data_IF_651087985652
#
_entry.id   IF_651087985652
#
_cell.length_a   1.000
_cell.length_b   1.000
_cell.length_c   1.000
_cell.angle_alpha   90.00
_cell.angle_beta   90.00
_cell.angle_gamma   90.00
#
_symmetry.space_group_name_H-M   'P 1'
#
loop_
_entity.id
_entity.type
_entity.pdbx_description
1 polymer ?
#
# COMPACT_ATOMS: atom_id res chain seq x y z
N UNK A 1 20.66 2.91 -4.00
CA UNK A 1 20.64 1.45 -5.20
C UNK A 1 19.00 1.40 -4.45
N UNK A 2 17.98 1.12 -5.05
CA UNK A 2 16.76 0.90 -4.69
C UNK A 2 16.44 -0.41 -4.31
N UNK A 3 16.05 -0.43 -3.09
CA UNK A 3 15.58 -1.62 -2.44
C UNK A 3 14.48 -2.32 -3.47
N UNK A 4 13.62 -1.74 -4.15
CA UNK A 4 12.81 -2.49 -5.49
C UNK A 4 13.24 -3.26 -6.47
N UNK A 5 14.40 -1.87 -7.10
CA UNK A 5 15.03 -3.43 -8.53
C UNK A 5 15.52 -4.16 -7.70
N UNK A 6 16.34 -4.30 -6.26
CA UNK A 6 16.80 -6.16 -6.43
C UNK A 6 15.55 -6.75 -5.61
N UNK A 7 14.57 -6.54 -5.17
CA UNK A 7 13.33 -7.17 -5.26
C UNK A 7 12.70 -8.04 -6.15
N UNK A 8 12.48 -7.15 -7.67
CA UNK A 8 12.31 -7.44 -8.56
C UNK A 8 13.26 -8.08 -9.69
N UNK A 9 14.20 -7.97 -9.49
CA UNK A 9 14.93 -8.85 -9.22
C UNK A 9 15.48 -10.41 -8.98
N UNK A 10 15.08 -10.76 -7.84
CA UNK A 10 14.96 -11.16 -7.19
C UNK A 10 13.75 -12.52 -7.16
N UNK A 11 13.06 -11.75 -7.43
CA UNK A 11 11.86 -12.46 -8.18
C UNK A 11 11.60 -12.93 -9.24
N UNK A 12 12.44 -12.15 -10.31
CA UNK A 12 12.31 -12.50 -11.80
C UNK A 12 14.03 -13.98 -11.69
N UNK A 13 14.65 -13.99 -11.01
CA UNK A 13 15.54 -15.07 -10.77
C UNK A 13 15.03 -16.30 -10.50
N UNK A 14 13.99 -15.99 -9.01
CA UNK A 14 13.51 -17.14 -8.78
C UNK A 14 12.46 -17.43 -9.85
N UNK A 15 11.85 -16.68 -10.15
CA UNK A 15 10.81 -16.99 -11.90
C UNK A 15 11.35 -18.69 -12.48
N UNK A 16 12.78 -17.52 -12.98
CA UNK A 16 13.30 -18.31 -14.46
C UNK A 16 14.22 -19.96 -13.96
N UNK A 17 14.62 -19.66 -12.05
CA UNK A 17 14.47 -21.13 -11.69
C UNK A 17 13.79 -22.24 -11.13
N UNK A 18 12.61 -21.38 -10.75
CA UNK A 18 11.72 -22.67 -11.17
C UNK A 18 11.01 -22.93 -12.26
N UNK A 19 10.77 -22.18 -13.58
CA UNK A 19 10.60 -22.20 -15.26
C UNK A 19 12.11 -23.63 -15.66
N UNK A 20 13.22 -23.16 -15.03
CA UNK A 20 14.22 -24.38 -15.38
C UNK A 20 13.96 -25.47 -15.25
N UNK A 21 13.62 -25.66 -13.71
CA UNK A 21 13.34 -27.33 -12.76
C UNK A 21 12.30 -27.74 -13.66
N UNK A 22 11.46 -26.86 -13.98
CA UNK A 22 9.97 -27.80 -14.37
C UNK A 22 10.38 -28.20 -15.91
N UNK A 23 11.38 -27.34 -16.61
CA UNK A 23 11.37 -27.76 -17.92
C UNK A 23 12.69 -28.99 -17.75
N UNK A 24 13.87 -28.83 -16.95
CA UNK A 24 14.29 -30.37 -16.53
C UNK A 24 13.67 -31.37 -15.78
N UNK A 25 12.46 -31.43 -15.33
CA UNK A 25 11.30 -32.29 -14.88
C UNK A 25 10.86 -33.08 -16.08
N UNK A 26 10.42 -32.13 -16.59
CA UNK A 26 9.44 -32.46 -18.19
C UNK A 26 10.58 -33.51 -19.65
N UNK A 27 11.54 -32.59 -19.18
CA UNK A 27 12.89 -33.78 -20.09
C UNK A 27 13.05 -35.11 -19.99
N UNK A 28 13.13 -35.34 -18.30
CA UNK A 28 13.28 -36.42 -17.66
C UNK A 28 12.30 -37.60 -18.05
N UNK A 29 11.00 -37.56 -18.29
CA UNK A 29 10.10 -38.41 -19.14
C UNK A 29 10.20 -39.22 -17.56
N UNK A 30 9.67 -39.28 -16.51
CA UNK A 30 9.29 -39.84 -15.63
C UNK A 30 8.02 -40.55 -16.08
N UNK A 31 7.99 -42.20 -16.21
CA UNK A 31 6.63 -43.16 -16.12
C UNK A 31 5.37 -42.53 -15.68
N UNK A 32 5.01 -41.48 -14.64
CA UNK A 32 3.84 -40.93 -14.65
C UNK A 32 3.69 -39.39 -14.99
N UNK A 33 4.08 -38.93 -16.49
CA UNK A 33 4.51 -37.99 -16.97
C UNK A 33 2.90 -36.73 -16.41
N UNK A 34 2.23 -37.29 -16.68
CA UNK A 34 0.68 -36.86 -16.31
C UNK A 34 0.15 -36.36 -15.40
N UNK A 35 0.56 -36.87 -14.00
CA UNK A 35 1.12 -36.17 -12.56
C UNK A 35 1.98 -34.79 -12.24
N UNK A 36 3.28 -34.82 -13.29
CA UNK A 36 3.97 -33.79 -13.04
C UNK A 36 3.39 -32.58 -13.84
N UNK A 37 2.78 -32.77 -15.03
CA UNK A 37 2.02 -31.96 -16.04
C UNK A 37 0.77 -31.12 -15.46
N UNK A 38 -0.26 -31.89 -14.69
CA UNK A 38 -0.75 -31.15 -14.20
C UNK A 38 -0.39 -30.71 -12.50
N UNK A 39 0.44 -30.70 -11.84
CA UNK A 39 1.24 -30.06 -11.00
C UNK A 39 1.99 -28.56 -11.47
N UNK A 40 2.81 -29.08 -12.57
CA UNK A 40 3.16 -27.82 -12.81
C UNK A 40 2.40 -26.65 -13.35
N UNK A 41 1.22 -27.13 -14.02
CA UNK A 41 0.57 -26.39 -14.76
C UNK A 41 -0.57 -25.58 -13.69
N UNK A 42 -0.32 -26.21 -12.75
CA UNK A 42 -1.45 -25.74 -11.37
C UNK A 42 -0.07 -25.03 -10.35
N UNK A 43 0.61 -25.07 -10.11
CA UNK A 43 2.02 -24.30 -10.09
C UNK A 43 2.40 -23.08 -11.07
N UNK A 44 2.13 -23.04 -11.85
CA UNK A 44 1.85 -21.82 -13.00
C UNK A 44 0.91 -21.17 -13.05
N UNK A 45 -0.28 -21.83 -12.71
CA UNK A 45 -1.56 -20.81 -12.53
C UNK A 45 -1.34 -19.85 -11.41
N UNK A 46 -0.95 -20.62 -10.26
CA UNK A 46 -0.67 -20.20 -8.82
C UNK A 46 0.49 -18.66 -8.77
N UNK A 47 1.25 -19.34 -9.79
CA UNK A 47 2.33 -18.18 -9.80
C UNK A 47 2.07 -17.15 -10.74
N UNK A 48 1.27 -17.20 -11.08
CA UNK A 48 0.59 -16.55 -12.20
C UNK A 48 -0.19 -14.70 -11.83
N UNK A 49 -1.45 -15.95 -10.41
CA UNK A 49 -2.10 -14.83 -9.77
C UNK A 49 -1.32 -14.11 -8.21
N UNK A 50 -0.07 -15.12 -7.84
CA UNK A 50 0.46 -13.98 -6.93
C UNK A 50 1.43 -12.82 -7.74
N UNK A 51 2.15 -13.05 -8.76
CA UNK A 51 2.66 -12.10 -9.78
C UNK A 51 1.99 -10.91 -10.08
N UNK A 52 0.21 -11.05 -10.37
CA UNK A 52 -0.36 -10.23 -11.01
C UNK A 52 -1.03 -9.36 -9.70
N UNK A 53 -1.04 -10.05 -8.10
CA UNK A 53 -1.41 -9.68 -7.40
C UNK A 53 -0.38 -8.16 -6.83
N UNK A 54 0.67 -9.04 -7.01
CA UNK A 54 1.71 -8.07 -6.22
C UNK A 54 2.16 -7.29 -7.47
N UNK A 55 2.33 -7.46 -8.83
CA UNK A 55 2.75 -6.84 -9.50
C UNK A 55 1.54 -4.85 -9.49
N UNK A 56 0.11 -5.63 -9.16
CA UNK A 56 -0.87 -4.27 -8.75
C UNK A 56 -0.56 -3.93 -7.86
N UNK A 57 -0.28 -4.46 -6.39
CA UNK A 57 0.30 -3.81 -5.01
C UNK A 57 1.21 -2.87 -5.56
N UNK A 58 2.35 -3.14 -6.04
CA UNK A 58 3.17 -2.49 -6.37
C UNK A 58 3.28 -1.02 -7.79
N UNK A 59 2.44 -1.55 -8.31
CA UNK A 59 1.73 -0.13 -9.43
C UNK A 59 1.03 0.86 -8.62
N UNK A 60 0.02 0.35 -7.54
CA UNK A 60 -0.57 1.11 -6.45
C UNK A 60 0.27 2.18 -5.52
N UNK A 61 1.43 1.66 -5.02
CA UNK A 61 2.38 1.90 -3.95
C UNK A 61 3.35 2.46 -5.55
N UNK A 62 3.45 2.61 -6.36
CA UNK A 62 3.60 3.40 -7.38
C UNK A 62 3.21 4.77 -7.56
N UNK A 63 1.89 4.84 -7.93
CA UNK A 63 1.20 5.42 -8.26
C UNK A 63 1.32 6.71 -7.06
N UNK A 64 0.87 6.45 -5.48
CA UNK A 64 0.95 6.94 -4.44
C UNK A 64 1.95 7.58 -4.02
N UNK A 65 3.39 6.96 -4.40
CA UNK A 65 4.83 7.79 -4.08
C UNK A 65 5.15 8.86 -5.53
N UNK A 66 5.00 8.28 -6.41
CA UNK A 66 5.21 9.13 -7.58
C UNK A 66 4.05 10.44 -7.31
N UNK A 67 2.65 10.41 -6.95
CA UNK A 67 1.95 11.53 -6.58
C UNK A 67 2.03 11.87 -5.32
N UNK A 68 2.44 12.14 -4.74
CA UNK A 68 2.69 11.95 -3.14
C UNK A 68 2.26 13.49 -2.96
N UNK A 69 1.14 13.81 -2.44
CA UNK A 69 0.62 14.98 -1.73
C UNK A 69 1.61 15.34 -0.41
N UNK A 70 1.96 14.40 0.69
CA UNK A 70 2.24 14.66 1.63
C UNK A 70 3.61 14.03 2.08
N UNK A 71 4.69 14.53 2.32
CA UNK A 71 5.77 13.86 3.06
C UNK A 71 6.32 14.65 4.41
N UNK A 72 5.32 13.33 5.65
CA UNK A 72 5.45 14.22 7.04
C UNK A 72 5.95 12.61 7.62
N UNK A 73 7.23 12.93 7.93
CA UNK A 73 7.58 11.56 8.80
C UNK A 73 7.11 11.73 10.51
N UNK A 74 7.19 10.96 11.16
CA UNK A 74 6.61 9.61 10.86
C UNK A 74 5.12 10.14 11.91
N UNK A 75 3.77 9.44 11.39
CA UNK A 75 3.14 9.17 11.90
C UNK A 75 2.52 7.89 12.70
N UNK A 76 2.06 7.93 13.75
CA UNK A 76 1.33 6.96 15.19
C UNK A 76 0.10 6.21 14.70
N UNK A 77 -0.34 5.29 13.84
CA UNK A 77 -1.78 4.89 13.76
C UNK A 77 -2.45 4.65 15.14
N UNK A 78 -3.55 5.17 15.07
CA UNK A 78 -4.55 4.12 16.47
C UNK A 78 -5.75 4.28 15.27
N UNK A 79 -6.33 2.70 15.40
CA UNK A 79 -7.25 2.13 14.68
C UNK A 79 -8.18 2.19 15.99
N UNK A 80 -9.67 2.75 15.68
CA UNK A 80 -10.77 3.19 16.74
C UNK A 80 -11.47 1.40 16.17
N UNK A 81 -11.41 1.10 15.93
CA UNK A 81 -11.85 -0.58 16.05
C UNK A 81 -11.07 -1.44 16.76
N UNK A 82 -9.65 -1.35 17.00
CA UNK A 82 -8.77 -2.46 17.86
C UNK A 82 -8.93 -1.84 19.62
N UNK A 83 -10.08 -2.64 20.05
CA UNK A 83 -10.09 -2.51 22.01
C UNK A 83 -8.46 -2.91 22.17
N UNK A 84 -7.97 -2.02 22.73
CA UNK A 84 -6.49 -1.95 23.68
C UNK A 84 -6.33 -3.02 24.57
N UNK A 85 -5.95 -4.14 23.98
CA UNK A 85 -5.45 -5.25 24.84
C UNK A 85 -4.24 -5.32 25.11
N UNK A 86 -3.68 -4.63 26.43
CA UNK A 86 -2.29 -4.66 26.98
C UNK A 86 -0.80 -4.45 26.27
N UNK A 87 -0.70 -3.35 26.82
CA UNK A 87 0.54 -3.16 27.09
C UNK A 87 1.70 -2.81 25.55
N UNK A 88 2.17 -1.58 25.85
CA UNK A 88 3.56 -1.40 25.13
C UNK A 88 4.02 -2.04 23.92
N UNK A 89 3.84 -1.34 22.72
CA UNK A 89 3.98 -1.96 21.49
C UNK A 89 4.95 -0.93 21.00
N UNK A 90 6.91 -1.21 20.83
CA UNK A 90 7.42 -0.33 20.54
C UNK A 90 6.87 0.46 19.17
N UNK A 91 7.10 1.54 19.96
CA UNK A 91 6.41 2.67 18.41
C UNK A 91 8.14 2.52 17.42
N UNK A 92 7.28 1.35 16.27
CA UNK A 92 7.95 1.90 15.33
C UNK A 92 8.09 3.21 14.21
N UNK A 93 9.03 3.61 13.80
CA UNK A 93 8.82 4.65 13.03
C UNK A 93 8.50 4.81 11.54
N UNK A 94 6.98 4.32 11.29
CA UNK A 94 6.56 3.81 10.33
C UNK A 94 6.34 4.68 9.03
N UNK A 95 7.28 5.24 8.13
CA UNK A 95 7.35 5.99 6.71
C UNK A 95 5.75 5.87 6.31
N UNK A 96 5.30 6.99 6.36
CA UNK A 96 3.56 7.38 5.82
C UNK A 96 3.68 8.02 4.48
N UNK A 97 3.26 7.84 3.70
CA UNK A 97 2.88 8.50 2.38
C UNK A 97 1.66 9.19 2.07
N UNK A 98 0.65 10.46 1.85
CA UNK A 98 -0.45 10.43 1.35
C UNK A 98 -0.58 11.02 0.01
N UNK A 99 -1.42 10.19 -1.01
CA UNK A 99 -1.42 10.84 -2.47
C UNK A 99 -2.87 11.24 -2.87
N UNK A 100 -3.35 11.61 -3.81
CA UNK A 100 -4.71 11.58 -3.93
C UNK A 100 -5.80 10.29 -4.24
N UNK A 101 -4.80 9.40 -4.39
CA UNK A 101 -4.74 8.16 -4.54
C UNK A 101 -4.87 7.15 -3.28
N UNK A 102 -4.23 7.16 -2.08
CA UNK A 102 -4.32 6.55 -0.90
C UNK A 102 -3.30 6.84 -0.15
N UNK A 103 -3.30 6.25 1.08
CA UNK A 103 -2.25 6.51 2.10
C UNK A 103 -1.29 4.85 1.97
N UNK A 104 0.11 5.24 2.03
CA UNK A 104 0.79 4.01 2.26
C UNK A 104 1.33 4.32 3.64
N UNK A 105 1.11 3.35 4.53
CA UNK A 105 1.65 3.08 5.51
C UNK A 105 2.54 2.03 5.95
N UNK A 106 3.85 2.14 5.50
CA UNK A 106 5.27 1.04 5.66
C UNK A 106 4.85 0.38 4.72
N UNK A 107 4.19 -1.00 4.39
CA UNK A 107 3.78 -1.99 3.52
C UNK A 107 2.05 -2.29 3.55
N UNK A 108 1.78 -1.68 4.08
CA UNK A 108 -0.22 -1.03 3.94
C UNK A 108 -0.24 -0.08 3.04
N UNK A 109 -0.83 -0.43 2.19
CA UNK A 109 -1.62 0.36 1.52
C UNK A 109 -3.33 0.63 1.48
N UNK A 110 -3.68 1.72 1.72
CA UNK A 110 -5.04 2.41 1.97
C UNK A 110 -5.57 2.69 0.95
N UNK A 111 -6.46 2.26 -0.33
CA UNK A 111 -6.74 2.96 -1.33
C UNK A 111 -7.71 3.81 -1.17
N UNK A 112 -8.18 4.78 -1.96
CA UNK A 112 -9.57 6.01 -1.86
C UNK A 112 -9.12 6.81 -3.50
N UNK A 113 -10.13 7.50 -3.63
CA UNK A 113 -10.24 7.78 -5.33
C UNK A 113 -10.13 6.91 -6.24
N UNK A 114 -9.96 5.60 -5.82
CA UNK A 114 -10.12 4.44 -6.66
C UNK A 114 -11.08 3.26 -6.58
N UNK A 115 -11.72 2.37 -7.09
CA UNK A 115 -11.78 0.91 -7.18
C UNK A 115 -13.25 1.80 -6.97
N UNK A 116 -14.10 2.91 -6.82
CA UNK A 116 -15.20 3.42 -6.64
C UNK A 116 -15.52 4.02 -5.05
N UNK A 117 -14.09 3.82 -3.89
CA UNK A 117 -13.94 4.31 -3.22
C UNK A 117 -13.62 5.89 -3.38
N UNK A 118 -14.15 6.92 -2.50
CA UNK A 118 -13.99 8.23 -2.03
C UNK A 118 -13.49 8.81 -1.02
N UNK A 119 -12.50 9.34 -1.19
CA UNK A 119 -11.82 10.60 -0.49
C UNK A 119 -13.27 11.48 -0.11
N UNK A 120 -13.54 11.57 1.04
CA UNK A 120 -15.12 12.39 1.40
C UNK A 120 -14.71 13.51 2.17
N UNK A 121 -13.67 13.32 3.59
CA UNK A 121 -13.35 14.79 3.73
C UNK A 121 -12.12 14.43 4.99
N UNK A 122 -11.27 15.57 5.42
CA UNK A 122 -9.78 15.50 5.25
C UNK A 122 -9.74 16.54 6.73
N UNK A 123 -9.75 16.14 8.00
CA UNK A 123 -9.26 16.91 9.25
C UNK A 123 -7.74 16.77 9.31
N UNK A 124 -6.81 18.15 9.81
CA UNK A 124 -5.77 18.23 9.77
C UNK A 124 -5.90 18.84 11.70
N UNK A 125 -5.80 18.26 12.65
CA UNK A 125 -5.39 18.44 14.24
C UNK A 125 -4.00 18.97 13.95
N UNK A 126 -3.83 19.16 15.55
CA UNK A 126 -2.38 19.63 15.81
C UNK A 126 -1.39 18.43 15.67
N UNK A 127 -2.13 17.50 15.94
CA UNK A 127 -1.08 16.24 16.18
C UNK A 127 -1.65 15.04 15.20
N UNK A 128 -2.84 15.35 14.81
CA UNK A 128 -3.32 13.93 13.79
C UNK A 128 -3.93 14.62 12.19
N UNK A 129 -4.16 13.78 11.28
CA UNK A 129 -4.53 14.16 10.50
C UNK A 129 -6.08 12.70 10.55
N UNK A 130 -7.04 13.57 10.36
CA UNK A 130 -8.43 12.37 10.16
C UNK A 130 -8.63 12.06 8.78
N UNK A 131 -9.14 11.00 8.02
CA UNK A 131 -8.95 11.41 7.03
C UNK A 131 -10.54 9.93 7.07
N UNK A 132 -11.95 10.56 6.26
CA UNK A 132 -12.99 9.89 5.41
C UNK A 132 -12.90 9.42 4.46
N UNK A 133 -13.31 8.01 4.06
CA UNK A 133 -13.50 7.57 2.81
C UNK A 133 -14.37 6.46 2.55
N UNK A 134 -14.54 6.44 1.61
CA UNK A 134 -15.68 4.92 1.35
C UNK A 134 -16.29 5.22 0.34
N UNK A 135 -17.54 4.52 0.16
CA UNK A 135 -18.52 4.39 -0.90
C UNK A 135 -19.91 5.40 -0.31
N UNK A 136 -20.72 5.35 -1.11
CA UNK A 136 -21.77 6.49 -0.91
C UNK A 136 -22.63 5.86 -0.07
N UNK A 137 -22.37 4.41 0.79
CA UNK A 137 -23.23 3.84 1.51
C UNK A 137 -22.56 3.10 2.65
N UNK A 138 -21.10 2.95 2.90
CA UNK A 138 -20.17 3.16 4.04
C UNK A 138 -19.14 3.99 4.13
N UNK A 139 -18.51 4.55 5.01
CA UNK A 139 -17.68 5.91 4.65
C UNK A 139 -16.77 4.82 6.51
N UNK A 140 -15.48 5.18 6.24
CA UNK A 140 -14.31 4.90 7.03
C UNK A 140 -13.81 6.03 7.58
N UNK A 141 -13.31 5.82 8.94
CA UNK A 141 -12.33 7.22 8.95
C UNK A 141 -10.98 6.27 9.45
N UNK A 142 -10.12 6.77 9.48
CA UNK A 142 -8.39 6.62 9.82
C UNK A 142 -7.94 7.43 10.42
N UNK A 143 -7.40 7.76 11.60
CA UNK A 143 -6.56 9.15 11.92
C UNK A 143 -4.93 8.01 12.28
N UNK A 144 -4.30 9.32 11.55
CA UNK A 144 -2.85 9.71 11.62
C UNK A 144 -1.98 10.03 12.83
N UNK A 145 -1.15 10.11 13.19
CA UNK A 145 -0.95 10.73 14.29
C UNK A 145 0.03 11.85 13.68
N UNK A 146 0.56 12.71 13.72
CA UNK A 146 1.82 13.29 12.98
C UNK A 146 2.46 14.32 13.97
N UNK A 147 3.79 14.63 14.02
CA UNK A 147 4.52 16.12 14.29
C UNK A 147 3.92 17.11 13.54
N UNK A 148 3.32 17.79 14.73
CA UNK A 148 2.85 19.66 14.72
C UNK A 148 3.70 19.94 13.30
N UNK A 149 2.89 19.95 11.85
CA UNK A 149 3.61 20.96 10.69
C UNK A 149 3.25 22.51 11.15
N UNK A 150 4.85 23.00 10.61
CA UNK A 150 5.05 24.45 10.75
C UNK A 150 3.77 24.90 9.88
N UNK A 151 3.25 26.33 10.09
CA UNK A 151 2.45 27.14 9.47
C UNK A 151 2.16 26.77 8.27
N UNK A 152 3.20 27.65 7.38
CA UNK A 152 3.55 27.75 5.83
C UNK A 152 3.68 26.08 5.57
N UNK A 153 4.58 24.97 6.34
CA UNK A 153 3.92 23.24 6.26
C UNK A 153 2.39 23.17 5.92
N UNK A 154 1.84 23.82 6.79
CA UNK A 154 0.41 23.82 6.85
C UNK A 154 -0.21 23.83 5.68
N UNK A 155 -0.07 25.11 5.40
CA UNK A 155 -0.80 26.28 4.25
C UNK A 155 -0.50 25.39 3.30
N UNK A 156 0.76 25.14 2.59
CA UNK A 156 1.43 23.85 1.26
C UNK A 156 0.34 22.61 1.40
N UNK A 157 0.23 21.91 2.34
CA UNK A 157 -0.69 20.78 2.25
C UNK A 157 -2.02 21.01 2.29
N UNK A 158 -2.97 21.88 2.88
CA UNK A 158 -4.44 22.23 2.71
C UNK A 158 -4.32 22.85 0.90
N UNK A 159 -3.44 23.49 0.42
CA UNK A 159 -3.50 23.83 -1.03
C UNK A 159 -3.07 22.75 -2.00
N UNK A 160 -2.25 21.78 -1.66
CA UNK A 160 -2.18 20.57 -2.09
C UNK A 160 -3.41 19.47 -2.11
N UNK A 161 -4.02 19.48 -1.38
CA UNK A 161 -5.00 18.83 -0.86
C UNK A 161 -6.12 19.09 -1.97
N UNK A 162 -6.55 20.58 -1.99
CA UNK A 162 -7.50 21.09 -2.43
C UNK A 162 -7.46 20.97 -4.29
N UNK A 163 -6.15 21.55 -4.35
CA UNK A 163 -5.71 21.17 -6.03
C UNK A 163 -5.33 19.75 -6.61
N UNK A 164 -5.31 18.60 -6.06
CA UNK A 164 -4.91 17.32 -6.31
C UNK A 164 -6.53 16.60 -5.77
N UNK A 165 -7.33 17.03 -4.70
CA UNK A 165 -8.65 16.18 -4.48
C UNK A 165 -9.94 16.74 -4.79
N UNK A 166 -9.56 18.01 -4.74
CA UNK A 166 -10.82 19.30 -4.50
C UNK A 166 -10.98 19.22 -3.20
N UNK A 167 -10.90 18.31 -2.23
CA UNK A 167 -11.24 18.31 -1.17
C UNK A 167 -10.58 19.78 -0.02
N UNK A 168 -11.18 20.74 0.32
CA UNK A 168 -10.21 21.76 1.38
C UNK A 168 -10.12 20.80 3.12
N UNK A 169 -9.05 20.44 3.11
CA UNK A 169 -8.74 19.75 4.55
C UNK A 169 -9.37 21.30 5.42
N UNK A 170 -9.98 20.73 6.65
CA UNK A 170 -10.81 21.16 7.96
C UNK A 170 -9.40 21.56 8.87
N UNK A 171 -9.01 22.37 9.47
CA UNK A 171 -8.13 22.97 10.30
C UNK A 171 -8.66 23.07 11.59
N UNK A 172 -8.40 21.84 12.80
CA UNK A 172 -8.67 22.29 14.39
C UNK A 172 -7.33 22.04 15.07
N UNK A 173 -7.88 23.01 15.98
CA UNK A 173 -6.97 23.77 17.33
C UNK A 173 -6.41 22.27 17.89
#
# INVERSE_FOLDING_TARGET
MNKMSWYAQCILAASLFCAALLVTLIILQPPHWNFYAILALTAGLIGMVIFFTLSKKMKDAQLIIENQILHIQPAVLRDPRKKEINGAQPFETIEMFISGFGILLGFKVVKFNQDGIKLKAVEIGRDFISIDYGTDEEVRNIRLMHQRPDRDVLVSIIEKFRYETGITPIVTE
#
